data_IF_028321358906
#
_entry.id   IF_028321358906
#
_cell.length_a   1.000
_cell.length_b   1.000
_cell.length_c   1.000
_cell.angle_alpha   90.00
_cell.angle_beta   90.00
_cell.angle_gamma   90.00
#
_symmetry.space_group_name_H-M   'P 1'
#
loop_
_entity.id
_entity.type
_entity.pdbx_description
1 polymer ?
#
# COMPACT_ATOMS: atom_id res chain seq x y z
N UNK A 1 -21.48 1.85 -15.74
CA UNK A 1 -22.93 1.77 -15.97
C UNK A 1 -23.51 0.96 -17.45
N UNK A 2 -22.75 0.64 -18.19
CA UNK A 2 -23.10 0.19 -19.31
C UNK A 2 -23.38 -1.33 -19.05
N UNK A 3 -22.31 -2.10 -18.70
CA UNK A 3 -22.94 -3.51 -18.28
C UNK A 3 -24.44 -4.05 -17.64
N UNK A 4 -24.77 -2.76 -16.97
CA UNK A 4 -25.53 -3.24 -15.68
C UNK A 4 -27.13 -2.75 -16.79
N UNK A 5 -26.65 -1.72 -18.01
CA UNK A 5 -27.62 -1.23 -18.78
C UNK A 5 -27.66 -2.70 -19.62
N UNK A 6 -26.85 -3.20 -19.96
CA UNK A 6 -26.97 -4.26 -20.95
C UNK A 6 -27.83 -5.80 -20.32
N UNK A 7 -27.30 -5.92 -18.77
CA UNK A 7 -27.84 -7.02 -18.34
C UNK A 7 -29.61 -6.69 -18.14
N UNK A 8 -29.46 -5.34 -17.63
CA UNK A 8 -31.53 -4.99 -17.81
C UNK A 8 -32.18 -5.53 -19.14
N UNK A 9 -31.44 -5.08 -20.45
CA UNK A 9 -32.26 -5.39 -21.41
C UNK A 9 -31.88 -7.31 -21.65
N UNK A 10 -31.33 -7.95 -20.96
CA UNK A 10 -31.07 -9.36 -21.23
C UNK A 10 -32.38 -9.98 -20.83
N UNK A 11 -33.09 -10.70 -22.05
CA UNK A 11 -33.96 -11.54 -21.76
C UNK A 11 -33.67 -13.06 -20.43
N UNK A 12 -34.32 -12.76 -19.78
CA UNK A 12 -34.22 -14.13 -18.51
C UNK A 12 -33.06 -13.95 -18.02
N UNK A 13 -32.29 -13.66 -17.45
CA UNK A 13 -31.00 -13.26 -16.61
C UNK A 13 -30.55 -14.33 -15.66
N UNK A 14 -29.66 -15.31 -15.61
CA UNK A 14 -29.54 -16.54 -15.12
C UNK A 14 -29.43 -16.02 -13.32
N UNK A 15 -29.99 -14.61 -12.82
CA UNK A 15 -30.05 -13.92 -11.16
C UNK A 15 -30.14 -12.74 -11.48
N UNK A 16 -29.42 -12.47 -10.09
CA UNK A 16 -29.62 -10.65 -10.07
C UNK A 16 -28.59 -9.94 -9.84
N UNK A 17 -28.06 -8.85 -10.23
CA UNK A 17 -27.20 -7.80 -9.99
C UNK A 17 -27.29 -6.96 -9.01
N UNK A 18 -26.54 -6.87 -7.89
CA UNK A 18 -26.72 -5.84 -6.57
C UNK A 18 -25.26 -4.78 -6.86
N UNK A 19 -25.78 -3.49 -7.28
CA UNK A 19 -25.25 -2.64 -7.63
C UNK A 19 -24.95 -1.36 -6.23
N UNK A 20 -23.65 -1.54 -5.99
CA UNK A 20 -23.44 -0.88 -4.61
C UNK A 20 -22.56 0.01 -4.93
N UNK A 21 -22.58 1.60 -5.10
CA UNK A 21 -21.79 2.73 -5.16
C UNK A 21 -21.43 3.26 -3.56
N UNK A 22 -20.35 3.69 -4.06
CA UNK A 22 -19.70 3.95 -2.44
C UNK A 22 -18.68 5.37 -3.00
N UNK A 23 -18.56 6.59 -2.61
CA UNK A 23 -17.69 7.89 -3.05
C UNK A 23 -16.78 8.21 -2.73
N UNK A 24 -16.78 7.50 -1.70
CA UNK A 24 -15.82 8.21 -0.16
C UNK A 24 -14.17 7.44 -0.48
N UNK A 25 -13.73 6.21 -1.71
CA UNK A 25 -12.74 5.86 -1.44
C UNK A 25 -11.57 6.12 -1.10
N UNK A 26 -11.15 7.12 -2.04
CA UNK A 26 -10.03 8.52 -1.91
C UNK A 26 -9.86 8.57 -0.38
N UNK A 27 -10.49 8.99 0.67
CA UNK A 27 -10.22 9.11 1.36
C UNK A 27 -10.29 8.41 2.60
N UNK A 28 -11.21 7.65 3.14
CA UNK A 28 -11.37 6.46 4.05
C UNK A 28 -12.05 5.17 3.69
N UNK A 29 -12.87 5.17 2.77
CA UNK A 29 -13.98 4.14 2.40
C UNK A 29 -15.06 3.92 3.44
N UNK A 30 -15.33 5.39 4.35
CA UNK A 30 -16.11 5.02 5.33
C UNK A 30 -17.52 4.27 4.64
N UNK A 31 -17.85 4.68 3.83
CA UNK A 31 -19.23 4.25 2.68
C UNK A 31 -18.32 2.80 2.29
N UNK A 32 -17.82 2.40 2.01
CA UNK A 32 -17.93 0.69 2.10
C UNK A 32 -17.49 0.20 3.01
N UNK A 33 -17.10 0.43 3.83
CA UNK A 33 -17.12 -0.12 5.34
C UNK A 33 -18.22 -0.15 6.30
N UNK A 34 -18.82 0.60 6.10
CA UNK A 34 -20.11 0.90 6.41
C UNK A 34 -21.33 -0.29 5.72
N UNK A 35 -20.92 -0.24 4.44
CA UNK A 35 -21.81 -1.27 3.70
C UNK A 35 -21.72 -2.44 3.66
N UNK A 36 -20.19 -2.90 4.28
CA UNK A 36 -19.60 -4.36 4.62
C UNK A 36 -20.59 -4.92 5.60
N UNK A 37 -20.33 -3.99 6.84
CA UNK A 37 -21.16 -4.27 8.08
C UNK A 37 -22.89 -4.57 7.76
N UNK A 38 -23.51 -3.73 7.10
CA UNK A 38 -25.09 -3.48 6.71
C UNK A 38 -25.41 -4.48 5.94
N UNK A 39 -24.27 -5.04 5.29
CA UNK A 39 -25.13 -5.86 3.56
C UNK A 39 -25.78 -7.08 4.29
N UNK A 40 -25.27 -7.65 5.26
CA UNK A 40 -25.60 -9.05 5.92
C UNK A 40 -26.99 -8.60 6.21
N UNK A 41 -27.32 -7.60 6.92
CA UNK A 41 -28.90 -7.00 7.38
C UNK A 41 -29.65 -7.02 6.36
N UNK A 42 -29.44 -6.65 5.02
CA UNK A 42 -29.91 -6.11 4.18
C UNK A 42 -30.14 -7.11 3.33
N UNK A 43 -29.65 -7.84 3.10
CA UNK A 43 -29.14 -9.84 2.53
C UNK A 43 -30.04 -10.26 3.17
N UNK A 44 -30.72 -10.85 4.65
CA UNK A 44 -31.02 -11.18 5.68
C UNK A 44 -32.82 -10.53 5.50
N UNK A 45 -32.89 -9.09 5.15
CA UNK A 45 -33.87 -8.03 5.68
C UNK A 45 -34.75 -8.80 4.14
N UNK A 46 -34.06 -8.62 2.87
CA UNK A 46 -34.18 -8.41 1.69
C UNK A 46 -34.76 -10.11 0.94
N UNK A 47 -34.24 -11.29 1.73
CA UNK A 47 -34.32 -12.41 1.30
C UNK A 47 -33.10 -12.35 -0.05
N UNK A 48 -31.69 -11.82 -0.31
CA UNK A 48 -30.74 -12.17 -1.37
C UNK A 48 -29.57 -12.96 -0.18
N UNK A 49 -29.63 -13.65 -1.29
CA UNK A 49 -28.54 -14.77 -1.62
C UNK A 49 -27.07 -14.30 -2.06
N UNK A 50 -26.62 -13.54 -2.05
CA UNK A 50 -25.22 -12.62 -2.24
C UNK A 50 -24.12 -13.80 -2.22
N UNK A 51 -23.79 -14.60 -3.88
CA UNK A 51 -22.84 -15.16 -4.04
C UNK A 51 -21.19 -14.90 -4.27
N UNK A 52 -21.27 -13.45 -4.99
CA UNK A 52 -19.80 -13.35 -5.12
C UNK A 52 -20.10 -11.52 -5.19
N UNK A 53 -19.24 -11.32 -4.67
CA UNK A 53 -18.61 -9.59 -4.93
C UNK A 53 -17.50 -9.30 -5.83
N UNK A 54 -17.72 -8.04 -7.12
CA UNK A 54 -16.38 -7.79 -7.87
C UNK A 54 -16.39 -6.28 -7.48
N UNK A 55 -15.48 -6.37 -7.00
CA UNK A 55 -14.51 -5.01 -6.92
C UNK A 55 -14.27 -4.52 -8.39
N UNK A 56 -14.57 -3.35 -8.96
CA UNK A 56 -14.20 -2.83 -10.07
C UNK A 56 -12.90 -1.77 -10.27
N UNK A 57 -12.27 -1.85 -9.58
CA UNK A 57 -10.86 -0.75 -9.37
C UNK A 57 -10.07 -1.34 -10.42
N UNK A 58 -9.38 -0.07 -10.69
CA UNK A 58 -8.80 -0.30 -12.20
C UNK A 58 -7.33 -0.35 -11.76
N UNK A 59 -6.57 -1.73 -12.44
CA UNK A 59 -5.41 -1.95 -12.19
C UNK A 59 -4.23 -1.13 -13.03
N UNK A 60 -3.57 -0.25 -12.55
CA UNK A 60 -2.65 0.30 -13.92
C UNK A 60 -1.54 -1.06 -14.35
N UNK A 61 -1.94 -0.70 -15.42
CA UNK A 61 -0.70 -1.28 -16.65
C UNK A 61 0.59 -0.82 -16.73
N UNK A 62 1.20 -0.66 -16.49
CA UNK A 62 2.88 -0.03 -17.05
C UNK A 62 3.21 -0.40 -18.21
N UNK A 63 2.14 -1.70 -19.23
CA UNK A 63 2.67 -2.31 -20.17
C UNK A 63 1.84 -1.43 -21.36
N UNK A 64 1.85 -2.34 -22.46
CA UNK A 64 0.85 -2.15 -23.53
C UNK A 64 -0.77 -2.50 -23.01
N UNK A 65 -1.36 -2.66 -21.78
CA UNK A 65 -2.58 -3.20 -22.27
C UNK A 65 -2.62 -4.66 -22.35
N UNK A 66 -1.75 -5.56 -22.75
CA UNK A 66 -1.85 -6.57 -23.52
C UNK A 66 -2.18 -7.65 -22.01
N UNK A 67 -1.62 -7.39 -20.89
CA UNK A 67 -2.65 -7.72 -19.77
C UNK A 67 -3.33 -7.96 -18.76
N UNK A 68 -4.10 -7.14 -19.78
CA UNK A 68 -5.76 -6.22 -19.44
C UNK A 68 -6.86 -7.42 -19.09
N UNK A 69 -6.56 -8.18 -18.26
CA UNK A 69 -7.29 -9.11 -17.59
C UNK A 69 -6.80 -9.90 -15.96
N UNK A 70 -6.64 -9.13 -15.42
CA UNK A 70 -6.17 -9.43 -13.78
C UNK A 70 -6.99 -9.48 -12.99
N UNK A 71 -7.07 -10.68 -12.33
CA UNK A 71 -8.01 -10.71 -10.96
C UNK A 71 -7.06 -10.56 -10.07
N UNK A 72 -7.39 -9.17 -8.85
CA UNK A 72 -6.70 -9.10 -7.45
C UNK A 72 -8.09 -9.78 -6.70
N UNK A 73 -7.37 -10.87 -6.09
CA UNK A 73 -7.82 -11.76 -5.15
C UNK A 73 -7.72 -10.74 -3.26
N UNK A 74 -7.58 -9.00 -3.35
CA UNK A 74 -6.84 -8.83 -2.41
C UNK A 74 -6.22 -7.51 -2.19
N UNK A 75 -5.98 -6.57 -1.65
CA UNK A 75 -4.82 -5.99 -1.49
C UNK A 75 -4.27 -5.94 -0.16
N UNK A 76 -2.84 -4.97 -0.44
CA UNK A 76 -2.07 -4.85 0.81
C UNK A 76 -2.21 -3.70 1.38
N UNK A 77 -2.52 -4.52 2.72
CA UNK A 77 -2.61 -2.85 3.50
C UNK A 77 -1.54 -2.35 3.63
N UNK A 78 -1.47 -0.40 3.55
CA UNK A 78 -0.62 0.54 4.01
C UNK A 78 -0.59 1.28 5.39
N UNK A 79 0.70 0.42 6.30
CA UNK A 79 0.76 1.16 7.29
C UNK A 79 1.79 2.20 7.42
N UNK A 80 1.59 3.72 7.89
CA UNK A 80 2.29 4.79 7.64
C UNK A 80 2.73 4.71 9.53
N UNK A 81 3.88 4.02 9.81
CA UNK A 81 4.47 4.36 11.28
C UNK A 81 5.28 5.62 11.18
N UNK A 82 4.65 6.45 12.39
CA UNK A 82 5.51 7.36 12.30
C UNK A 82 6.41 7.69 13.61
N UNK A 83 7.13 8.19 14.13
CA UNK A 83 8.12 8.30 15.16
C UNK A 83 8.46 9.84 15.44
N UNK A 84 8.10 10.68 16.27
CA UNK A 84 8.95 11.88 16.71
C UNK A 84 9.85 11.13 17.70
N UNK A 85 10.87 12.24 17.47
CA UNK A 85 12.18 11.92 18.24
C UNK A 85 12.43 13.82 18.85
N UNK A 86 12.70 14.03 19.77
CA UNK A 86 12.82 15.03 20.21
C UNK A 86 14.05 14.71 20.88
N UNK A 87 15.06 15.64 21.03
CA UNK A 87 16.45 15.97 21.24
C UNK A 87 16.28 17.21 22.12
N UNK A 88 17.76 17.43 23.14
CA UNK A 88 18.07 18.19 23.83
C UNK A 88 18.93 19.39 23.23
N UNK A 89 18.82 20.97 22.65
CA UNK A 89 19.61 21.09 22.07
C UNK A 89 21.21 21.62 22.79
N UNK A 90 22.57 21.29 22.42
CA UNK A 90 23.94 21.90 22.87
C UNK A 90 24.22 22.83 21.92
N UNK A 91 25.53 23.55 22.37
CA UNK A 91 26.31 24.51 21.40
C UNK A 91 27.09 23.44 20.69
N UNK A 92 27.37 23.64 19.44
CA UNK A 92 28.13 22.64 18.28
C UNK A 92 29.62 22.29 18.87
N UNK A 93 30.15 23.34 19.90
CA UNK A 93 31.27 23.35 20.41
C UNK A 93 31.10 22.29 21.76
N UNK A 94 30.06 21.86 22.82
CA UNK A 94 29.75 21.17 23.67
C UNK A 94 28.45 19.72 23.25
N UNK A 95 29.26 19.18 22.53
CA UNK A 95 28.46 18.05 21.69
C UNK A 95 27.40 17.04 22.80
N UNK A 96 28.36 16.83 23.81
CA UNK A 96 27.98 16.01 25.19
C UNK A 96 27.12 16.33 26.41
N UNK A 97 26.55 18.11 26.01
CA UNK A 97 25.74 18.85 26.54
C UNK A 97 24.37 18.70 26.10
N UNK A 98 23.74 17.81 24.99
CA UNK A 98 22.70 17.44 24.57
C UNK A 98 22.22 16.43 23.93
N UNK A 99 21.31 16.13 23.20
CA UNK A 99 20.87 15.09 22.90
C UNK A 99 20.74 15.37 21.77
N UNK A 100 21.47 14.60 20.52
CA UNK A 100 20.97 14.89 18.72
C UNK A 100 20.02 13.50 18.36
N UNK A 101 18.80 14.33 18.13
CA UNK A 101 17.35 13.39 17.73
C UNK A 101 17.79 12.68 16.82
N UNK A 102 19.04 12.81 16.02
CA UNK A 102 19.21 11.96 14.77
C UNK A 102 20.45 10.76 15.04
N UNK A 103 20.85 10.99 16.30
CA UNK A 103 22.00 9.85 16.60
C UNK A 103 21.72 8.75 16.77
N UNK A 104 20.15 8.17 16.91
CA UNK A 104 19.45 7.18 17.76
C UNK A 104 19.13 6.22 16.13
N UNK A 105 19.25 7.03 14.46
CA UNK A 105 19.00 6.48 14.14
C UNK A 105 20.26 5.27 12.93
N UNK A 106 20.79 4.89 13.70
CA UNK A 106 21.50 3.99 12.81
C UNK A 106 20.93 2.21 13.04
N UNK A 107 20.51 2.51 12.22
CA UNK A 107 19.96 0.81 11.76
C UNK A 107 21.06 0.05 11.34
N UNK A 108 21.64 -1.08 12.02
CA UNK A 108 22.61 -2.18 11.40
C UNK A 108 22.61 -2.44 10.43
N UNK A 109 23.15 -1.48 9.50
CA UNK A 109 23.70 -1.96 7.84
C UNK A 109 24.65 -2.71 7.73
N UNK A 110 24.34 -4.24 7.77
CA UNK A 110 25.06 -5.32 6.64
C UNK A 110 26.46 -6.04 8.01
N UNK A 111 25.47 -7.01 8.67
CA UNK A 111 26.78 -8.31 9.33
C UNK A 111 25.98 -8.89 7.59
N UNK A 112 27.14 -9.55 7.09
CA UNK A 112 26.19 -10.23 5.79
C UNK A 112 27.07 -10.11 4.56
N UNK A 113 28.76 -9.78 4.59
CA UNK A 113 29.47 -10.76 3.06
C UNK A 113 31.08 -10.93 4.13
N UNK A 114 30.59 -12.24 2.83
CA UNK A 114 31.90 -13.47 3.42
C UNK A 114 33.12 -13.14 3.67
N UNK A 115 34.14 -13.83 3.81
CA UNK A 115 35.09 -14.24 3.55
C UNK A 115 35.74 -13.58 2.41
N UNK A 116 37.14 -12.83 1.77
CA UNK A 116 37.52 -12.65 0.48
C UNK A 116 38.64 -11.89 0.93
N UNK A 117 40.07 -12.31 0.84
CA UNK A 117 41.41 -12.38 1.25
C UNK A 117 41.63 -11.05 1.35
N UNK A 118 42.48 -10.71 2.38
CA UNK A 118 43.66 -9.59 2.35
C UNK A 118 44.69 -9.36 1.49
N UNK A 119 44.65 -8.44 0.89
CA UNK A 119 45.96 -7.64 0.21
C UNK A 119 46.02 -6.00 -0.02
N UNK A 120 47.14 -5.42 0.38
CA UNK A 120 47.48 -4.67 0.67
C UNK A 120 47.09 -3.89 -0.41
N UNK A 121 47.01 -2.54 -0.59
CA UNK A 121 46.99 -1.63 -2.09
C UNK A 121 47.94 -0.97 -2.00
N UNK A 122 49.18 -0.72 -2.56
CA UNK A 122 50.29 0.41 -2.57
C UNK A 122 49.98 1.83 -2.70
N UNK A 123 50.06 2.78 -1.78
CA UNK A 123 49.68 3.65 -1.94
C UNK A 123 50.81 4.56 -2.70
N UNK A 124 50.05 5.40 -3.82
CA UNK A 124 50.78 5.54 -5.19
C UNK A 124 50.77 7.55 -4.47
N UNK A 125 51.73 7.87 -5.12
CA UNK A 125 52.29 9.28 -4.85
C UNK A 125 51.08 10.25 -5.68
N UNK A 126 50.81 11.34 -5.08
CA UNK A 126 49.91 12.66 -5.26
C UNK A 126 51.53 13.78 -5.79
N UNK A 127 51.56 13.66 -6.81
CA UNK A 127 52.34 15.02 -7.03
C UNK A 127 51.63 15.94 -7.40
N UNK A 128 51.45 17.20 -7.25
CA UNK A 128 50.52 18.06 -7.22
C UNK A 128 51.15 19.02 -8.45
N UNK A 129 50.52 19.53 -9.59
CA UNK A 129 50.95 20.65 -10.71
C UNK A 129 50.13 21.18 -10.42
#
# INVERSE_FOLDING_TARGET
MAVCTQFAESANPPGNIFFLAVPDEENNSAGARKAAQALPFIARERDLDLAAAINLDAIADDGDGSKGRIIALGTVGKLLPTAYVIGIPAHSGFPLNGLNAAAGRRHRQARGMGAGTDRPVPVGDWHAG
#
